data_IF_057993043650
#
_entry.id   IF_057993043650
#
_cell.length_a   1.000
_cell.length_b   1.000
_cell.length_c   1.000
_cell.angle_alpha   90.00
_cell.angle_beta   90.00
_cell.angle_gamma   90.00
#
_symmetry.space_group_name_H-M   'P 1'
#
loop_
_entity.id
_entity.type
_entity.pdbx_description
1 polymer ?
#
# COMPACT_ATOMS: atom_id res chain seq x y z
N UNK A 1 -0.42 -11.19 -14.56
CA UNK A 1 -0.04 -12.76 -14.34
C UNK A 1 0.61 -12.67 -12.89
N UNK A 2 0.58 -13.60 -12.14
CA UNK A 2 1.16 -14.05 -10.92
C UNK A 2 2.56 -14.90 -11.48
N UNK A 3 3.24 -14.96 -11.05
CA UNK A 3 4.92 -15.77 -11.75
C UNK A 3 5.23 -16.14 -10.49
N UNK A 4 6.01 -16.94 -10.31
CA UNK A 4 6.77 -17.51 -8.93
C UNK A 4 7.69 -16.97 -8.68
N UNK A 5 8.27 -16.97 -9.60
CA UNK A 5 9.79 -16.28 -10.35
C UNK A 5 10.02 -15.75 -11.55
N UNK A 6 11.30 -14.57 -11.42
CA UNK A 6 11.29 -13.71 -12.11
C UNK A 6 12.11 -14.19 -13.38
N UNK A 7 12.99 -15.52 -13.39
CA UNK A 7 14.29 -15.71 -14.03
C UNK A 7 13.75 -16.11 -15.64
N UNK A 8 12.47 -15.80 -16.20
CA UNK A 8 12.02 -15.91 -17.51
C UNK A 8 10.92 -14.14 -17.48
N UNK A 9 11.80 -13.62 -17.04
CA UNK A 9 11.09 -12.44 -17.30
C UNK A 9 11.77 -11.48 -18.04
N UNK A 10 11.46 -10.94 -19.26
CA UNK A 10 12.64 -10.17 -20.17
C UNK A 10 11.54 -8.57 -19.01
N UNK A 11 13.02 -8.17 -18.74
CA UNK A 11 12.77 -6.76 -17.78
C UNK A 11 12.95 -5.70 -18.76
N UNK A 12 13.34 -5.57 -19.76
CA UNK A 12 13.34 -4.30 -21.01
C UNK A 12 12.01 -4.27 -21.31
N UNK A 13 11.06 -5.37 -21.32
CA UNK A 13 9.23 -5.04 -21.01
C UNK A 13 8.67 -4.16 -20.29
N UNK A 14 9.55 -4.06 -19.20
CA UNK A 14 8.74 -3.35 -17.93
C UNK A 14 9.28 -1.44 -17.96
N UNK A 15 9.20 -0.61 -18.46
CA UNK A 15 9.62 0.52 -17.69
C UNK A 15 9.80 0.71 -16.44
N UNK A 16 8.91 -0.05 -15.54
CA UNK A 16 8.85 0.63 -14.19
C UNK A 16 8.85 -0.64 -13.15
N UNK A 17 9.81 -0.97 -12.35
CA UNK A 17 9.64 -2.18 -12.05
C UNK A 17 9.06 -2.13 -10.24
N UNK A 18 7.92 -2.13 -9.22
CA UNK A 18 7.84 -1.93 -8.52
C UNK A 18 8.41 -2.44 -7.46
N UNK A 19 9.05 -2.55 -5.99
CA UNK A 19 9.24 -3.59 -5.31
C UNK A 19 8.31 -3.72 -3.93
N UNK A 20 7.48 -4.64 -4.05
CA UNK A 20 6.23 -4.81 -2.84
C UNK A 20 5.22 -4.83 -3.79
N UNK A 21 4.37 -5.76 -3.15
CA UNK A 21 2.93 -5.32 -3.90
C UNK A 21 1.88 -4.79 -2.17
N UNK A 22 2.40 -3.99 -1.58
CA UNK A 22 1.36 -3.51 -0.08
C UNK A 22 0.62 -2.28 -1.02
N UNK A 23 0.12 -1.73 -0.15
CA UNK A 23 -1.05 -0.50 -0.60
C UNK A 23 -0.56 0.17 -1.81
N UNK A 24 1.01 1.24 -1.59
CA UNK A 24 1.50 1.58 -2.40
C UNK A 24 1.90 1.26 -3.28
N UNK A 25 2.54 -0.19 -3.76
CA UNK A 25 3.18 -0.63 -4.63
C UNK A 25 1.77 -1.16 -5.72
N UNK A 26 0.93 -1.70 -5.06
CA UNK A 26 -0.79 -2.00 -6.07
C UNK A 26 -1.42 -0.38 -6.62
N UNK A 27 -1.18 0.37 -5.40
CA UNK A 27 -1.65 2.01 -6.36
C UNK A 27 -0.84 2.61 -7.76
N UNK A 28 0.26 2.48 -7.19
CA UNK A 28 1.23 3.15 -8.21
C UNK A 28 1.03 2.35 -9.26
N UNK A 29 1.03 0.56 -9.69
CA UNK A 29 0.95 -0.15 -10.54
C UNK A 29 -0.29 0.30 -11.03
N UNK A 30 -1.68 0.64 -10.38
CA UNK A 30 -2.61 0.64 -11.14
C UNK A 30 -2.98 2.26 -11.78
N UNK A 31 -2.73 3.25 -11.29
CA UNK A 31 -2.15 4.63 -11.86
C UNK A 31 -1.56 4.78 -13.18
N UNK A 32 -0.28 3.79 -12.85
CA UNK A 32 0.57 3.41 -14.40
C UNK A 32 0.19 2.82 -15.24
N UNK A 33 -0.97 1.39 -15.18
CA UNK A 33 -1.74 1.21 -16.27
C UNK A 33 -2.63 1.98 -16.89
N UNK A 34 -3.25 3.10 -15.91
CA UNK A 34 -4.66 4.19 -17.12
C UNK A 34 -4.13 4.83 -17.52
N UNK A 35 -2.82 5.14 -17.14
CA UNK A 35 -1.46 5.99 -18.13
C UNK A 35 -0.93 5.00 -19.49
N UNK A 36 -1.50 3.84 -19.63
CA UNK A 36 -0.77 2.74 -20.74
C UNK A 36 0.79 2.25 -20.25
N UNK A 37 1.37 2.46 -18.99
CA UNK A 37 2.46 2.54 -18.85
C UNK A 37 2.94 0.91 -18.18
N UNK A 38 3.71 -0.02 -19.21
CA UNK A 38 3.66 -1.73 -18.50
C UNK A 38 4.26 -1.21 -17.06
N UNK A 39 4.24 -1.71 -15.62
CA UNK A 39 4.83 -2.03 -14.40
C UNK A 39 5.06 -3.93 -14.42
N UNK A 40 6.03 -3.88 -13.41
CA UNK A 40 6.18 -5.20 -12.96
C UNK A 40 6.20 -4.97 -11.33
N UNK A 41 5.42 -5.83 -10.71
CA UNK A 41 5.96 -5.94 -9.10
C UNK A 41 6.34 -6.85 -9.12
N UNK A 42 7.53 -6.76 -8.28
CA UNK A 42 7.69 -7.88 -7.39
C UNK A 42 7.61 -8.12 -5.83
N UNK A 43 7.34 -9.15 -5.52
CA UNK A 43 6.80 -9.35 -4.31
C UNK A 43 7.79 -10.28 -3.36
N UNK A 44 8.16 -10.36 -2.24
CA UNK A 44 8.92 -11.16 -1.67
C UNK A 44 8.29 -12.35 -0.86
N UNK A 45 7.23 -11.72 -0.41
CA UNK A 45 6.38 -12.85 0.19
C UNK A 45 5.62 -13.87 -0.95
N UNK A 46 4.69 -14.74 -0.01
CA UNK A 46 3.67 -15.51 -0.88
C UNK A 46 2.22 -14.74 -1.19
N UNK A 47 1.54 -15.88 -1.64
CA UNK A 47 0.20 -14.80 -2.34
C UNK A 47 -0.56 -15.11 -0.89
N UNK A 48 -0.43 -16.10 0.21
CA UNK A 48 -0.76 -16.05 0.88
C UNK A 48 0.32 -15.98 2.14
N UNK A 49 0.00 -15.73 3.83
CA UNK A 49 0.96 -16.21 4.99
C UNK A 49 1.23 -17.15 4.97
N UNK A 50 2.54 -17.51 4.97
CA UNK A 50 3.67 -18.47 5.35
C UNK A 50 4.65 -17.98 6.00
N UNK A 51 4.47 -18.89 7.46
CA UNK A 51 5.13 -18.50 8.19
C UNK A 51 7.28 -18.31 7.97
N UNK A 52 7.37 -19.22 7.15
CA UNK A 52 8.81 -19.22 6.65
C UNK A 52 9.28 -17.69 5.76
N UNK A 53 8.15 -17.48 5.22
CA UNK A 53 8.46 -16.62 4.52
C UNK A 53 8.16 -15.13 5.65
N UNK A 54 7.65 -14.99 6.78
CA UNK A 54 7.66 -14.25 7.49
C UNK A 54 8.94 -14.02 8.63
N UNK A 55 9.87 -15.44 8.54
CA UNK A 55 11.23 -15.25 9.53
C UNK A 55 11.97 -13.84 9.10
N UNK A 56 11.69 -13.78 7.68
CA UNK A 56 12.71 -12.80 6.93
C UNK A 56 12.41 -11.55 8.05
N UNK A 57 11.47 -11.50 8.62
CA UNK A 57 10.96 -10.16 9.10
C UNK A 57 11.71 -10.04 10.81
N UNK A 58 12.37 -11.26 10.88
CA UNK A 58 12.87 -11.07 12.22
C UNK A 58 14.43 -10.31 12.12
N UNK A 59 14.56 -9.42 13.07
CA UNK A 59 16.09 -8.60 13.37
C UNK A 59 16.20 -8.17 14.84
N UNK A 60 17.20 -7.44 14.45
CA UNK A 60 17.27 -6.49 15.93
C UNK A 60 17.40 -5.07 15.60
N UNK A 61 16.30 -4.69 16.17
CA UNK A 61 16.23 -2.72 16.05
C UNK A 61 17.14 -2.11 16.77
N UNK A 62 17.34 -0.97 16.11
CA UNK A 62 18.70 -0.16 16.48
C UNK A 62 17.83 0.46 16.65
N UNK A 63 18.33 1.47 17.84
CA UNK A 63 17.37 3.16 18.08
C UNK A 63 15.86 3.10 18.94
N UNK A 64 15.48 3.47 18.55
CA UNK A 64 13.84 3.81 19.67
C UNK A 64 12.85 2.49 19.54
N UNK A 65 12.54 2.20 20.14
CA UNK A 65 11.81 1.12 20.73
C UNK A 65 11.08 0.85 19.69
N UNK A 66 10.38 -0.13 18.78
CA UNK A 66 9.43 -0.41 17.83
C UNK A 66 9.13 -1.18 18.19
N UNK A 67 7.57 -2.02 17.60
CA UNK A 67 6.92 -3.35 17.48
C UNK A 67 7.86 -3.63 16.67
N UNK A 68 8.13 -5.38 17.31
CA UNK A 68 8.85 -6.34 16.01
C UNK A 68 8.68 -6.17 14.43
N UNK A 69 9.21 -6.08 13.85
CA UNK A 69 8.24 -6.86 12.30
C UNK A 69 7.37 -7.41 11.77
N UNK A 70 8.24 -8.74 12.74
CA UNK A 70 7.85 -10.13 12.26
C UNK A 70 6.09 -9.90 12.91
N UNK A 71 5.83 -9.27 13.58
CA UNK A 71 4.56 -8.97 14.55
C UNK A 71 3.72 -7.95 13.72
N UNK A 72 4.41 -7.18 13.51
CA UNK A 72 3.67 -5.59 12.95
C UNK A 72 3.62 -5.06 11.58
N UNK A 73 4.12 -6.15 10.70
CA UNK A 73 3.99 -6.59 8.98
C UNK A 73 3.73 -7.86 8.44
N UNK A 74 3.22 -7.96 7.52
CA UNK A 74 2.88 -8.89 6.95
C UNK A 74 3.43 -9.10 5.21
N UNK A 75 4.46 -10.55 5.06
CA UNK A 75 5.30 -10.40 3.91
C UNK A 75 4.60 -11.37 3.13
N UNK A 76 3.46 -10.85 2.52
CA UNK A 76 2.94 -11.32 1.41
C UNK A 76 2.46 -10.41 0.94
N UNK A 77 1.67 -11.28 -0.26
CA UNK A 77 1.01 -10.47 -1.49
C UNK A 77 -0.19 -9.59 -1.02
N UNK A 78 -0.40 -8.15 -1.06
CA UNK A 78 -0.99 -6.92 -0.74
C UNK A 78 -0.50 -6.45 0.79
N UNK A 79 0.13 -7.19 1.21
CA UNK A 79 1.27 -6.67 2.71
C UNK A 79 0.55 -6.26 3.70
N UNK A 80 0.88 -5.42 4.13
CA UNK A 80 0.40 -5.42 5.70
C UNK A 80 -1.27 -5.03 5.80
N UNK A 81 -1.94 -4.89 4.91
CA UNK A 81 -3.10 -4.38 4.90
C UNK A 81 -4.02 -5.93 4.66
N UNK A 82 -3.47 -6.99 4.80
CA UNK A 82 -3.56 -7.90 4.95
C UNK A 82 -4.31 -8.45 6.55
N UNK A 83 -4.02 -7.85 7.42
CA UNK A 83 -4.67 -7.81 8.68
C UNK A 83 -4.57 -6.15 9.27
N UNK A 84 -4.34 -5.33 8.70
CA UNK A 84 -4.73 -3.99 9.02
C UNK A 84 -5.92 -4.03 9.92
N UNK A 85 -5.65 -2.65 10.71
CA UNK A 85 -7.32 -2.25 11.58
C UNK A 85 -8.40 -1.72 10.58
N UNK A 86 -7.42 -1.16 9.57
CA UNK A 86 -8.26 -0.15 8.37
C UNK A 86 -8.86 1.09 8.66
N UNK A 87 -7.94 1.54 9.60
CA UNK A 87 -8.52 3.21 10.54
C UNK A 87 -7.26 3.87 9.40
N UNK A 88 -8.40 4.76 8.79
CA UNK A 88 -7.55 5.81 7.87
C UNK A 88 -8.11 7.32 8.33
N UNK A 89 -7.12 8.29 7.80
CA UNK A 89 -7.20 9.77 7.68
C UNK A 89 -6.14 10.54 7.08
N UNK A 90 -6.14 11.44 6.53
CA UNK A 90 -5.10 12.22 5.99
C UNK A 90 -4.10 12.46 6.47
N UNK A 91 -3.07 12.38 6.35
CA UNK A 91 -1.99 12.80 7.21
C UNK A 91 -2.03 14.05 7.61
N UNK A 92 -1.24 14.81 8.65
CA UNK A 92 -1.64 15.89 9.40
C UNK A 92 -0.28 16.97 9.10
N UNK A 93 -0.10 18.07 9.31
CA UNK A 93 0.59 19.08 9.38
C UNK A 93 1.92 18.38 9.32
N UNK A 94 2.40 17.95 10.87
CA UNK A 94 3.25 17.99 11.58
C UNK A 94 3.57 16.53 10.84
N UNK A 95 3.19 15.55 10.69
CA UNK A 95 3.23 14.80 9.71
C UNK A 95 4.38 14.25 8.62
N UNK A 96 4.13 15.94 8.05
CA UNK A 96 5.24 16.13 6.76
C UNK A 96 6.11 17.26 7.21
N UNK A 97 6.50 17.74 8.12
CA UNK A 97 7.44 18.56 8.23
C UNK A 97 8.58 18.72 7.64
N UNK A 98 9.25 16.61 7.69
CA UNK A 98 10.43 16.33 7.44
C UNK A 98 10.17 15.99 6.00
N UNK A 99 9.16 16.13 5.62
CA UNK A 99 9.18 15.56 3.99
C UNK A 99 9.39 16.46 2.91
N UNK A 100 9.64 16.67 1.93
CA UNK A 100 10.14 16.99 0.99
C UNK A 100 8.40 17.52 0.10
N UNK A 101 8.00 16.88 0.40
CA UNK A 101 5.67 17.11 -0.27
C UNK A 101 5.00 18.08 1.18
N UNK A 102 4.35 18.87 0.91
CA UNK A 102 3.56 19.74 1.89
C UNK A 102 2.04 18.71 1.64
N UNK A 103 1.11 19.42 2.72
CA UNK A 103 -0.35 18.78 2.85
C UNK A 103 -0.91 19.47 0.91
N UNK A 104 -0.80 20.34 0.74
CA UNK A 104 -1.24 20.95 -0.96
C UNK A 104 -1.10 20.06 -2.11
N UNK A 105 0.48 19.30 -1.76
CA UNK A 105 0.77 18.58 -3.24
C UNK A 105 0.24 17.63 -2.97
N UNK A 106 -0.57 16.86 -1.57
CA UNK A 106 -1.28 15.50 -1.31
C UNK A 106 -2.63 15.55 -1.57
N UNK A 107 -3.44 16.42 -1.68
CA UNK A 107 -5.11 16.69 -1.33
C UNK A 107 -5.51 16.99 -2.80
N UNK A 108 -4.78 17.14 -3.87
CA UNK A 108 -5.40 16.50 -5.58
C UNK A 108 -5.58 15.01 -5.30
N UNK A 109 -4.59 14.21 -4.50
CA UNK A 109 -5.00 12.85 -4.45
C UNK A 109 -5.98 12.12 -3.36
N UNK A 110 -6.17 13.38 -2.48
CA UNK A 110 -6.87 12.35 -1.72
C UNK A 110 -8.08 11.29 -1.87
N UNK A 111 -9.31 12.10 -3.09
CA UNK A 111 -10.00 11.80 -3.32
C UNK A 111 -10.38 10.38 -3.85
N UNK A 112 -9.18 10.09 -4.86
CA UNK A 112 -8.77 8.84 -5.62
C UNK A 112 -8.07 8.61 -4.61
N UNK A 113 -7.69 8.42 -3.36
CA UNK A 113 -7.04 7.21 -2.10
C UNK A 113 -8.15 6.75 -1.66
N UNK A 114 -9.40 7.82 -1.48
CA UNK A 114 -10.77 7.47 -0.52
C UNK A 114 -11.61 6.35 -1.22
N UNK A 115 -11.51 6.04 -2.84
CA UNK A 115 -11.96 5.88 -3.87
C UNK A 115 -11.01 4.21 -3.62
N UNK A 116 -10.01 3.99 -3.63
CA UNK A 116 -9.04 3.04 -3.99
C UNK A 116 -9.56 2.07 -2.42
N UNK A 117 -9.34 3.23 -1.54
CA UNK A 117 -9.80 2.72 0.10
C UNK A 117 -11.45 2.38 0.59
N UNK A 118 -12.10 2.40 -0.27
CA UNK A 118 -13.65 2.52 -0.31
C UNK A 118 -14.50 3.40 0.66
N UNK A 119 -13.91 4.71 1.23
CA UNK A 119 -14.23 5.67 2.41
C UNK A 119 -15.04 6.88 1.99
N UNK A 120 -15.05 7.42 2.55
CA UNK A 120 -15.73 8.96 2.69
C UNK A 120 -14.72 9.93 2.13
N UNK A 121 -14.27 10.76 1.61
CA UNK A 121 -13.49 11.49 1.16
C UNK A 121 -13.33 13.02 2.32
N UNK A 122 -14.84 12.93 2.91
CA UNK A 122 -14.84 14.03 3.91
C UNK A 122 -14.87 13.49 5.67
N UNK A 123 -13.59 14.10 5.63
CA UNK A 123 -12.81 14.14 7.19
C UNK A 123 -12.98 15.16 8.08
N UNK A 124 -14.12 15.04 8.93
CA UNK A 124 -14.01 15.99 9.98
C UNK A 124 -13.50 16.55 11.08
N UNK A 125 -13.29 17.74 11.01
CA UNK A 125 -12.15 17.79 12.40
C UNK A 125 -12.65 18.96 13.20
N UNK A 126 -12.71 18.59 14.63
CA UNK A 126 -13.60 19.68 15.49
C UNK A 126 -12.68 20.02 16.49
N UNK A 127 -12.23 21.12 17.49
CA UNK A 127 -11.51 21.78 18.22
C UNK A 127 -12.44 21.12 19.58
N UNK A 128 -11.66 20.12 20.43
CA UNK A 128 -12.19 20.35 21.61
C UNK A 128 -11.61 20.98 22.83
N UNK A 129 -10.63 22.04 22.47
CA UNK A 129 -10.15 22.85 23.43
C UNK A 129 -8.93 23.37 22.88
N UNK A 130 -8.26 24.20 23.53
CA UNK A 130 -6.94 24.76 22.89
C UNK A 130 -6.01 24.10 22.60
N UNK A 131 -5.82 22.58 23.21
CA UNK A 131 -4.89 21.80 23.22
C UNK A 131 -5.44 20.51 22.28
N UNK A 132 -6.19 20.59 22.25
CA UNK A 132 -6.95 18.70 21.29
C UNK A 132 -8.09 19.03 21.08
N UNK A 133 -7.65 18.40 19.20
CA UNK A 133 -8.63 18.26 18.70
C UNK A 133 -9.03 16.76 18.21
N UNK A 134 -10.49 16.88 18.20
CA UNK A 134 -10.72 15.38 17.62
C UNK A 134 -10.80 15.29 15.93
N UNK A 135 -10.42 14.66 15.36
CA UNK A 135 -10.08 13.86 14.46
C UNK A 135 -10.94 12.39 13.91
N UNK A 136 -12.01 12.70 12.90
CA UNK A 136 -12.72 11.69 12.31
C UNK A 136 -11.69 10.82 11.94
N UNK A 137 -11.56 9.11 11.92
CA UNK A 137 -11.20 8.25 11.77
C UNK A 137 -11.99 7.90 10.56
N UNK A 138 -11.89 7.21 9.44
CA UNK A 138 -12.65 6.48 8.81
C UNK A 138 -12.19 4.92 8.70
N UNK A 139 -13.00 3.69 8.79
CA UNK A 139 -12.60 2.28 8.67
C UNK A 139 -12.99 2.07 6.99
N UNK A 140 -11.53 1.14 6.61
CA UNK A 140 -11.92 0.48 5.16
C UNK A 140 -11.69 -0.64 5.47
N UNK A 141 -12.56 -1.48 4.91
CA UNK A 141 -12.50 -2.87 4.78
C UNK A 141 -11.48 -3.50 3.92
N UNK A 142 -11.13 -2.62 2.90
CA UNK A 142 -10.34 -3.17 1.52
C UNK A 142 -9.04 -3.83 2.26
N UNK A 143 -8.81 -4.74 1.68
CA UNK A 143 -7.64 -6.08 2.08
C UNK A 143 -6.91 -5.77 -0.12
N UNK A 144 -6.05 -5.42 -0.14
CA UNK A 144 -5.24 -5.14 -1.21
C UNK A 144 -4.86 -6.46 -2.28
N UNK A 145 -4.81 -7.53 -1.58
CA UNK A 145 -5.05 -8.46 -1.80
C UNK A 145 -5.99 -9.51 -2.34
N UNK A 146 -7.23 -9.10 -1.79
CA UNK A 146 -8.06 -9.63 -1.89
C UNK A 146 -9.25 -8.65 -3.29
N UNK A 147 -8.80 -7.24 -2.83
CA UNK A 147 -9.72 -6.54 -3.83
C UNK A 147 -8.93 -6.59 -5.40
N UNK A 148 -7.56 -6.87 -5.37
CA UNK A 148 -7.49 -6.44 -6.72
C UNK A 148 -6.45 -7.72 -7.18
N UNK A 149 -6.09 -8.87 -6.87
CA UNK A 149 -5.96 -10.59 -7.41
C UNK A 149 -6.43 -10.67 -8.64
N UNK A 150 -7.76 -10.26 -8.79
CA UNK A 150 -8.70 -10.66 -9.98
C UNK A 150 -8.10 -9.57 -10.70
N UNK A 151 -7.65 -8.54 -11.02
CA UNK A 151 -7.31 -7.40 -11.33
C UNK A 151 -6.16 -7.85 -12.31
N UNK A 152 -5.30 -7.98 -11.48
CA UNK A 152 -3.68 -8.57 -11.38
C UNK A 152 -3.96 -9.95 -12.55
N UNK A 153 -4.43 -10.55 -12.06
CA UNK A 153 -4.27 -11.92 -12.70
C UNK A 153 -5.14 -11.42 -14.52
N UNK A 154 -6.31 -10.94 -14.55
CA UNK A 154 -6.67 -10.66 -16.13
C UNK A 154 -6.35 -9.76 -17.10
N UNK A 155 -5.26 -9.07 -16.70
CA UNK A 155 -4.65 -7.93 -17.42
C UNK A 155 -3.58 -8.57 -18.29
N UNK A 156 -3.55 -9.96 -18.14
CA UNK A 156 -2.90 -11.03 -19.27
C UNK A 156 -3.47 -11.72 -20.11
N UNK A 157 -5.23 -11.86 -20.34
CA UNK A 157 -5.92 -12.52 -21.02
C UNK A 157 -6.21 -11.56 -22.31
N UNK A 158 -6.08 -10.29 -22.39
CA UNK A 158 -5.87 -9.72 -23.44
C UNK A 158 -5.12 -8.91 -24.41
N UNK A 159 -3.93 -9.97 -24.59
CA UNK A 159 -2.92 -10.11 -25.11
C UNK A 159 -2.38 -11.41 -25.73
N UNK A 160 -2.61 -12.11 -26.99
CA UNK A 160 -2.53 -13.00 -27.70
C UNK A 160 -2.61 -12.44 -28.98
#
# INVERSE_FOLDING_TARGET
MILKNIDNVNLDNFPVVIFGSGPAGITTALELEKKNIKCLIVEAGDEVYSATSQEFFKGKTIGDPITDLSSSRLRQFGGTSGHWGGWSKPMEHYNLELWPLKAQDLNPYLKRTCEILNINNQFRKSSLNEYFNQIEFQYSKVRFASKFKNHIKKTNNHRK
#
